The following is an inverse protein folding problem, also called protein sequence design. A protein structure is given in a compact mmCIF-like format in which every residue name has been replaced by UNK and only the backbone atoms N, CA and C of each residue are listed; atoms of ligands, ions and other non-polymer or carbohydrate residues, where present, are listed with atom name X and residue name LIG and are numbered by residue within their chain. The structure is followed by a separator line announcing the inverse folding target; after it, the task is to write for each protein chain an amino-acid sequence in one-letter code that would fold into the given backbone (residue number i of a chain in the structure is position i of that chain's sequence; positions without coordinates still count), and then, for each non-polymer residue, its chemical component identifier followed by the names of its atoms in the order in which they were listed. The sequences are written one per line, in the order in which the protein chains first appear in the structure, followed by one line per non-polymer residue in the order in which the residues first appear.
data_IF_067440457590
#
_entry.id   IF_067440457590
#
_cell.length_a   1.000
_cell.length_b   1.000
_cell.length_c   1.000
_cell.angle_alpha   90.00
_cell.angle_beta   90.00
_cell.angle_gamma   90.00
#
_symmetry.space_group_name_H-M   'P 1'
#
loop_
_entity.id
_entity.type
_entity.pdbx_description
1 polymer ?
#
# COMPACT_ATOMS: atom_id res chain seq x y z
N UNK A 1 6.73 19.04 -23.99
CA UNK A 1 5.51 17.82 -24.96
C UNK A 1 5.87 18.24 -26.10
N UNK A 2 5.68 17.09 -26.77
CA UNK A 2 5.20 16.97 -28.70
C UNK A 2 3.95 16.42 -28.63
N UNK A 3 3.10 17.00 -29.20
CA UNK A 3 1.67 16.08 -29.63
C UNK A 3 1.85 15.07 -30.67
N UNK A 4 0.99 14.33 -30.89
CA UNK A 4 1.24 13.24 -32.36
C UNK A 4 1.53 13.81 -34.12
N UNK A 5 0.76 14.84 -33.69
CA UNK A 5 1.12 16.31 -35.08
C UNK A 5 2.08 16.95 -35.04
N UNK A 6 3.19 16.84 -33.84
CA UNK A 6 4.77 17.24 -33.73
C UNK A 6 4.38 18.37 -33.37
N UNK A 7 3.51 18.91 -32.73
CA UNK A 7 3.04 20.49 -32.39
C UNK A 7 3.96 20.42 -30.67
N UNK A 8 5.15 21.17 -30.52
CA UNK A 8 5.78 21.69 -28.95
C UNK A 8 4.36 22.38 -28.39
N UNK A 9 4.36 21.59 -27.30
CA UNK A 9 3.42 22.30 -26.01
C UNK A 9 4.03 22.45 -25.15
N UNK A 10 3.92 24.07 -24.28
CA UNK A 10 4.36 24.12 -22.59
C UNK A 10 2.82 23.81 -21.67
N UNK A 11 2.75 23.12 -20.82
CA UNK A 11 1.54 23.17 -20.14
C UNK A 11 1.58 23.91 -18.92
N UNK A 12 0.85 24.33 -18.41
CA UNK A 12 0.86 24.89 -17.20
C UNK A 12 -0.64 24.90 -16.57
N UNK A 13 -1.39 24.39 -15.80
CA UNK A 13 -2.64 24.44 -15.11
C UNK A 13 -2.32 24.60 -13.47
N UNK A 14 -3.69 25.40 -13.22
CA UNK A 14 -3.90 25.38 -11.83
C UNK A 14 -4.10 24.37 -11.02
N UNK A 15 -4.27 23.21 -11.68
CA UNK A 15 -5.43 22.21 -11.01
C UNK A 15 -4.07 20.99 -10.57
N UNK A 16 -3.94 19.95 -9.56
CA UNK A 16 -2.64 18.98 -9.33
C UNK A 16 -2.31 17.89 -10.56
N UNK A 17 -3.23 17.60 -10.92
CA UNK A 17 -3.15 16.44 -12.40
C UNK A 17 -4.35 16.50 -13.44
N UNK A 18 -4.21 16.25 -14.62
CA UNK A 18 -4.73 16.43 -15.96
C UNK A 18 -4.89 15.13 -15.35
N UNK A 19 -6.48 14.82 -16.60
CA UNK A 19 -6.99 13.67 -17.01
C UNK A 19 -7.64 13.32 -18.38
N UNK A 20 -6.83 12.07 -18.77
CA UNK A 20 -7.85 11.54 -20.07
C UNK A 20 -8.82 12.42 -20.82
N UNK A 21 -9.39 12.87 -21.95
CA UNK A 21 -10.13 13.46 -22.53
C UNK A 21 -10.53 15.31 -21.84
N UNK A 22 -9.31 15.45 -20.95
CA UNK A 22 -8.98 17.18 -20.75
C UNK A 22 -8.90 17.91 -22.44
N UNK A 23 -9.13 18.89 -22.29
CA UNK A 23 -8.98 19.79 -23.69
C UNK A 23 -8.33 20.23 -23.20
N UNK A 24 -7.24 20.69 -23.88
CA UNK A 24 -6.14 21.56 -23.65
C UNK A 24 -6.06 22.82 -24.59
N UNK A 25 -6.24 22.31 -25.67
CA UNK A 25 -6.64 23.87 -26.89
C UNK A 25 -8.13 23.64 -27.67
N UNK A 26 -8.54 24.45 -28.02
CA UNK A 26 -10.04 23.69 -28.90
C UNK A 26 -9.98 25.12 -29.24
N UNK A 27 -9.85 25.16 -31.06
CA UNK A 27 -9.82 25.93 -32.04
C UNK A 27 -11.00 25.12 -32.93
N UNK A 28 -11.34 26.35 -34.03
CA UNK A 28 -11.95 25.70 -35.34
C UNK A 28 -11.68 24.57 -36.23
N UNK A 29 -10.09 24.35 -36.40
CA UNK A 29 -9.72 23.65 -37.02
C UNK A 29 -8.89 22.56 -36.18
N UNK A 30 -8.84 22.66 -35.04
CA UNK A 30 -7.67 22.12 -34.14
C UNK A 30 -8.15 21.64 -32.86
N UNK A 31 -7.72 20.43 -32.17
CA UNK A 31 -7.92 20.56 -31.04
C UNK A 31 -7.05 19.72 -30.13
N UNK A 32 -6.42 19.75 -28.86
CA UNK A 32 -5.24 19.18 -28.42
C UNK A 32 -6.22 18.78 -26.72
N UNK A 33 -6.37 17.14 -26.80
CA UNK A 33 -7.07 16.28 -26.15
C UNK A 33 -6.02 15.71 -25.15
N UNK A 34 -5.91 15.46 -24.33
CA UNK A 34 -4.77 14.59 -23.12
C UNK A 34 -5.67 13.38 -23.55
N UNK A 35 -4.56 12.31 -23.79
CA UNK A 35 -4.73 11.06 -23.94
C UNK A 35 -3.43 10.29 -23.11
N UNK A 36 -3.95 8.83 -22.49
CA UNK A 36 -2.62 8.65 -21.87
C UNK A 36 -2.65 6.87 -22.48
N UNK A 37 -1.14 6.87 -22.28
CA UNK A 37 -0.53 5.60 -23.65
C UNK A 37 -1.09 4.37 -22.57
N UNK A 38 -1.87 3.15 -23.16
CA UNK A 38 -2.07 1.88 -22.29
C UNK A 38 -1.44 1.08 -21.90
N UNK A 39 -1.30 1.04 -20.86
CA UNK A 39 -0.08 0.13 -20.19
C UNK A 39 -0.16 -1.82 -20.12
N UNK A 40 0.56 -2.36 -19.97
CA UNK A 40 0.23 -3.83 -20.01
C UNK A 40 -0.22 -3.94 -18.59
N UNK A 41 -0.83 -4.59 -18.01
CA UNK A 41 -1.34 -5.33 -16.89
C UNK A 41 -1.60 -6.29 -16.24
N UNK A 42 -1.04 -7.21 -15.10
CA UNK A 42 -1.36 -8.36 -14.85
C UNK A 42 -2.93 -8.61 -14.18
N UNK A 43 -3.41 -9.25 -14.42
CA UNK A 43 -5.26 -9.38 -14.48
C UNK A 43 -5.13 -10.60 -13.50
N UNK A 44 -5.66 -10.35 -12.57
CA UNK A 44 -6.15 -11.80 -11.40
C UNK A 44 -7.33 -11.51 -11.38
N UNK A 45 -8.81 -12.60 -12.37
CA UNK A 45 -9.93 -12.90 -11.72
C UNK A 45 -9.76 -13.53 -10.68
N UNK A 46 -10.70 -12.84 -9.46
CA UNK A 46 -11.18 -13.40 -8.41
C UNK A 46 -12.17 -14.45 -8.53
N UNK A 47 -12.43 -15.51 -7.70
CA UNK A 47 -13.23 -16.41 -7.98
C UNK A 47 -14.90 -15.97 -7.13
N UNK A 48 -15.99 -15.92 -7.86
CA UNK A 48 -17.14 -15.32 -7.53
C UNK A 48 -18.05 -16.21 -6.36
N UNK A 49 -18.41 -15.24 -5.37
CA UNK A 49 -18.13 -15.85 -4.28
C UNK A 49 -18.79 -17.10 -4.00
N UNK A 50 -18.40 -18.31 -3.12
CA UNK A 50 -19.06 -19.48 -3.43
C UNK A 50 -20.34 -19.61 -2.49
N UNK A 51 -21.37 -20.74 -2.54
CA UNK A 51 -22.21 -20.35 -1.80
C UNK A 51 -22.47 -20.69 -0.22
N UNK A 52 -21.25 -20.97 0.15
CA UNK A 52 -20.86 -21.38 1.47
C UNK A 52 -20.00 -20.08 1.66
N UNK A 53 -20.86 -19.30 2.86
CA UNK A 53 -19.69 -18.87 3.87
C UNK A 53 -18.52 -18.62 4.06
N UNK A 54 -18.09 -20.08 4.82
CA UNK A 54 -16.44 -20.66 4.82
C UNK A 54 -16.17 -19.75 3.77
N UNK A 55 -15.98 -20.77 2.67
CA UNK A 55 -15.39 -20.37 1.54
C UNK A 55 -15.42 -19.07 1.00
N UNK A 56 -16.19 -18.53 1.36
CA UNK A 56 -16.25 -16.95 1.00
C UNK A 56 -15.35 -16.50 1.55
N UNK A 57 -15.36 -16.59 2.51
CA UNK A 57 -14.27 -15.78 3.95
C UNK A 57 -12.84 -16.21 3.96
N UNK A 58 -12.40 -17.51 3.26
CA UNK A 58 -11.13 -17.95 2.84
C UNK A 58 -11.08 -17.12 1.59
N UNK A 59 -11.54 -17.08 0.45
CA UNK A 59 -11.28 -16.33 -0.67
C UNK A 59 -11.05 -14.41 -0.29
N UNK A 60 -11.87 -13.86 0.41
CA UNK A 60 -11.75 -12.71 1.72
C UNK A 60 -10.30 -12.68 2.20
N UNK A 61 -10.04 -13.50 2.42
CA UNK A 61 -8.82 -13.50 3.36
C UNK A 61 -7.42 -13.46 2.51
N UNK A 62 -7.76 -14.30 1.49
CA UNK A 62 -7.06 -14.36 0.53
C UNK A 62 -6.84 -13.03 -0.40
N UNK A 63 -7.57 -12.77 -0.61
CA UNK A 63 -7.70 -10.94 -1.64
C UNK A 63 -7.12 -10.25 -1.09
N UNK A 64 -7.31 -10.32 0.62
CA UNK A 64 -6.51 -9.00 1.65
C UNK A 64 -5.22 -9.43 1.58
N UNK A 65 -4.29 -10.33 1.66
CA UNK A 65 -3.10 -10.81 1.96
C UNK A 65 -2.59 -10.56 0.78
N UNK A 66 -3.16 -10.70 -0.68
CA UNK A 66 -2.72 -10.03 -1.80
C UNK A 66 -2.46 -8.59 -2.04
N UNK A 67 -3.98 -8.28 -1.69
CA UNK A 67 -3.59 -6.77 -1.82
C UNK A 67 -2.23 -6.23 -0.81
N UNK A 68 -2.22 -6.71 0.42
CA UNK A 68 -0.55 -6.27 1.29
C UNK A 68 0.22 -6.41 0.93
N UNK A 69 0.28 -7.61 -0.17
CA UNK A 69 1.46 -8.09 -0.68
C UNK A 69 1.92 -7.37 -1.51
N UNK A 70 0.56 -6.42 -2.92
CA UNK A 70 1.24 -5.67 -4.11
C UNK A 70 1.21 -4.03 -3.12
N UNK A 71 0.58 -3.87 -1.96
CA UNK A 71 1.14 -2.44 -1.92
C UNK A 71 2.46 -2.62 -0.97
N UNK A 72 2.70 -3.83 -0.46
CA UNK A 72 4.39 -3.91 0.09
C UNK A 72 5.01 -3.80 -0.87
N UNK A 73 4.94 -4.09 -1.93
CA UNK A 73 5.91 -3.24 -3.67
C UNK A 73 5.80 -1.88 -3.83
N UNK A 74 4.54 -1.35 -3.60
CA UNK A 74 4.28 0.04 -3.78
C UNK A 74 3.76 0.00 -5.56
N UNK A 75 3.52 -1.07 -5.58
CA UNK A 75 2.66 -1.12 -6.53
C UNK A 75 0.92 -0.88 -7.11
N UNK A 76 1.18 0.12 -8.02
CA UNK A 76 -0.08 0.84 -8.13
C UNK A 76 -0.93 -0.76 -8.60
N UNK A 77 -2.56 -0.63 -8.07
CA UNK A 77 -3.77 -1.48 -8.18
C UNK A 77 -4.43 -0.96 -8.46
N UNK A 78 -5.61 -1.56 -9.22
CA UNK A 78 -7.04 -1.16 -9.63
C UNK A 78 -8.31 -2.69 -9.49
N UNK A 79 -9.13 -2.50 -9.28
CA UNK A 79 -10.01 -3.21 -8.67
C UNK A 79 -11.53 -3.24 -9.44
N UNK A 80 -11.99 -4.06 -10.26
CA UNK A 80 -13.22 -3.93 -11.14
C UNK A 80 -13.75 -4.53 -11.28
N UNK A 81 -15.17 -5.10 -11.31
CA UNK A 81 -15.82 -6.46 -12.13
C UNK A 81 -15.14 -7.81 -11.36
N UNK A 82 -14.34 -7.60 -9.90
CA UNK A 82 -14.48 -9.01 -9.17
C UNK A 82 -12.84 -8.93 -10.03
N UNK A 83 -12.02 -8.46 -10.71
CA UNK A 83 -10.61 -8.34 -11.18
C UNK A 83 -9.53 -7.23 -10.42
N UNK A 84 -8.61 -7.92 -9.99
CA UNK A 84 -7.43 -7.39 -9.81
C UNK A 84 -6.79 -6.79 -10.91
N UNK A 85 -6.23 -5.68 -11.38
CA UNK A 85 -4.88 -5.01 -12.25
C UNK A 85 -3.89 -4.73 -11.35
N UNK A 86 -2.74 -5.11 -11.60
CA UNK A 86 -1.28 -4.54 -11.56
C UNK A 86 -0.22 -4.09 -12.82
N UNK A 87 -0.30 -2.65 -12.76
CA UNK A 87 1.12 -2.39 -14.05
C UNK A 87 2.04 -3.55 -14.12
N UNK A 88 2.13 -3.58 -15.79
CA UNK A 88 3.42 -4.51 -15.49
C UNK A 88 5.00 -3.40 -15.17
N UNK A 89 5.32 -3.14 -14.25
CA UNK A 89 6.27 -2.14 -14.47
C UNK A 89 7.84 -2.52 -13.88
N UNK A 90 7.45 -4.06 -13.51
CA UNK A 90 8.67 -5.28 -13.40
C UNK A 90 8.41 -5.89 -14.28
N UNK A 91 9.32 -6.68 -14.35
CA UNK A 91 9.69 -7.94 -15.17
C UNK A 91 8.54 -9.05 -14.66
N UNK A 92 8.02 -9.50 -15.88
CA UNK A 92 6.88 -10.77 -15.14
C UNK A 92 7.05 -11.39 -14.21
N UNK A 93 8.33 -12.45 -14.45
CA UNK A 93 8.86 -13.26 -13.79
C UNK A 93 8.72 -12.52 -12.03
N UNK A 94 9.19 -11.50 -11.60
CA UNK A 94 9.17 -10.72 -10.69
C UNK A 94 7.82 -10.82 -9.84
N UNK A 95 6.60 -10.77 -10.72
CA UNK A 95 4.48 -9.90 -10.25
C UNK A 95 4.37 -11.60 -10.07
N UNK A 96 5.26 -12.53 -10.91
CA UNK A 96 4.53 -13.91 -10.35
C UNK A 96 5.08 -14.46 -9.66
N UNK A 97 6.19 -14.32 -9.29
CA UNK A 97 7.32 -14.64 -7.94
C UNK A 97 6.77 -13.87 -6.51
N UNK A 98 5.90 -12.59 -7.00
CA UNK A 98 5.80 -12.11 -5.71
C UNK A 98 4.44 -12.14 -5.41
N UNK A 99 3.16 -12.35 -6.28
CA UNK A 99 2.13 -12.62 -6.35
C UNK A 99 1.38 -13.85 -6.00
N UNK A 100 2.01 -14.90 -6.93
CA UNK A 100 1.59 -16.08 -7.07
C UNK A 100 1.42 -16.89 -5.93
N UNK A 101 2.45 -17.02 -4.68
CA UNK A 101 2.22 -17.41 -3.98
C UNK A 101 0.50 -17.22 -3.03
N UNK A 102 0.28 -16.00 -3.40
CA UNK A 102 -0.73 -15.19 -2.41
C UNK A 102 -2.36 -15.19 -3.13
N UNK A 103 -2.12 -15.85 -4.39
CA UNK A 103 -3.53 -15.54 -5.65
C UNK A 103 -4.39 -16.86 -4.82
N UNK A 104 -5.59 -16.43 -4.36
CA UNK A 104 -6.95 -16.46 -3.89
C UNK A 104 -6.96 -18.01 -5.16
N UNK A 105 -7.62 -19.18 -4.35
CA UNK A 105 -7.99 -20.81 -5.09
C UNK A 105 -8.82 -20.15 -5.92
N UNK A 106 -8.62 -20.76 -7.13
CA UNK A 106 -9.69 -20.37 -8.06
C UNK A 106 -9.71 -19.21 -9.31
N UNK A 107 -8.59 -18.58 -8.61
CA UNK A 107 -8.40 -16.97 -9.67
C UNK A 107 -7.64 -17.38 -10.50
N UNK A 108 -8.32 -16.82 -11.50
CA UNK A 108 -7.66 -17.01 -13.26
C UNK A 108 -6.99 -16.17 -13.51
N UNK A 109 -5.11 -15.58 -14.04
CA UNK A 109 -4.47 -15.13 -14.48
C UNK A 109 -4.02 -14.83 -15.96
N UNK A 110 -3.94 -13.44 -16.20
CA UNK A 110 -3.41 -13.15 -17.76
C UNK A 110 -2.61 -11.89 -17.80
N UNK A 111 -2.15 -11.81 -18.71
CA UNK A 111 -1.51 -10.58 -19.06
C UNK A 111 -2.50 -9.67 -20.57
N UNK A 112 -3.04 -8.12 -19.99
CA UNK A 112 -3.91 -7.81 -20.67
C UNK A 112 -3.09 -5.76 -21.04
N UNK A 113 -3.50 -5.29 -22.15
CA UNK A 113 -3.16 -4.22 -22.72
C UNK A 113 -4.72 -3.33 -21.90
N UNK A 114 -4.40 -2.90 -21.10
CA UNK A 114 -5.99 -1.72 -20.17
C UNK A 114 -5.29 -0.16 -20.24
N UNK A 115 -5.90 0.60 -20.57
CA UNK A 115 -6.66 2.33 -19.80
C UNK A 115 -5.45 2.59 -19.15
N UNK A 116 -4.54 3.59 -18.92
CA UNK A 116 -3.63 3.85 -17.82
C UNK A 116 -5.13 4.18 -17.25
N UNK A 117 -5.66 5.20 -17.36
CA UNK A 117 -6.77 6.10 -16.44
C UNK A 117 -6.88 4.84 -15.34
N UNK A 118 -7.30 3.73 -15.63
CA UNK A 118 -7.79 2.42 -14.54
C UNK A 118 -6.67 2.23 -13.47
N UNK A 119 -5.61 3.11 -13.58
CA UNK A 119 -4.50 3.02 -12.49
C UNK A 119 -4.25 4.49 -11.67
N UNK A 120 -5.36 5.30 -12.51
CA UNK A 120 -5.28 6.94 -12.13
C UNK A 120 -6.36 7.19 -10.61
N UNK A 121 -5.77 7.33 -9.79
CA UNK A 121 -6.46 7.54 -8.66
C UNK A 121 -7.65 8.57 -8.84
N UNK A 122 -8.72 8.59 -8.88
CA UNK A 122 -9.87 9.88 -8.38
C UNK A 122 -9.59 10.05 -7.77
N UNK A 123 -8.71 11.36 -7.61
CA UNK A 123 -8.45 11.90 -6.04
C UNK A 123 -9.74 12.91 -6.08
N UNK A 124 -10.69 12.95 -5.87
CA UNK A 124 -12.12 14.16 -5.26
C UNK A 124 -10.92 15.08 -4.78
N UNK A 125 -10.89 15.99 -5.59
CA UNK A 125 -10.14 17.35 -5.22
C UNK A 125 -10.51 17.94 -3.83
N UNK A 126 -11.54 17.23 -3.15
CA UNK A 126 -11.92 17.48 -1.87
C UNK A 126 -10.79 16.90 -0.51
N UNK A 127 -10.22 15.69 -0.78
CA UNK A 127 -9.25 15.28 -0.11
C UNK A 127 -8.31 15.99 0.49
N UNK A 128 -7.92 17.46 0.93
CA UNK A 128 -7.06 18.14 1.49
C UNK A 128 -6.14 17.07 2.58
N UNK A 129 -5.61 16.46 2.21
CA UNK A 129 -4.69 15.43 3.14
C UNK A 129 -3.65 15.87 3.34
N UNK A 130 -3.52 17.53 4.35
CA UNK A 130 -2.45 18.10 4.95
C UNK A 130 -2.01 16.55 6.01
N UNK A 131 -0.40 16.50 5.35
CA UNK A 131 0.26 15.81 6.25
C UNK A 131 1.06 16.74 6.71
N UNK A 132 0.58 17.39 8.00
CA UNK A 132 0.93 18.05 9.21
C UNK A 132 1.87 16.58 10.32
N UNK A 133 2.21 15.81 9.92
CA UNK A 133 2.95 15.03 10.68
C UNK A 133 3.88 15.64 11.61
N UNK A 134 3.74 16.58 12.63
CA UNK A 134 4.15 17.19 13.64
C UNK A 134 3.94 16.24 14.87
N UNK A 135 4.09 15.08 15.27
CA UNK A 135 4.40 14.65 16.49
C UNK A 135 5.99 14.88 16.78
N UNK A 136 6.21 15.70 17.05
CA UNK A 136 7.07 16.02 17.74
C UNK A 136 6.77 15.54 19.32
N UNK A 137 7.18 14.45 19.59
CA UNK A 137 7.36 13.73 20.91
C UNK A 137 8.71 14.63 21.63
N UNK A 138 8.38 15.72 22.25
CA UNK A 138 9.21 16.31 22.85
C UNK A 138 9.37 15.68 24.64
N UNK A 139 10.22 14.91 24.73
CA UNK A 139 10.46 14.17 25.53
C UNK A 139 11.25 15.29 26.51
N UNK A 140 10.89 16.13 27.21
CA UNK A 140 11.60 16.54 28.28
C UNK A 140 12.49 16.00 29.45
N UNK A 141 13.40 15.77 29.19
CA UNK A 141 13.94 14.68 30.61
C UNK A 141 14.69 16.04 31.13
N UNK A 142 13.63 16.77 31.98
CA UNK A 142 14.60 17.66 32.70
C UNK A 142 15.40 17.07 33.90
N UNK A 143 16.55 17.19 34.30
CA UNK A 143 17.17 16.74 35.04
C UNK A 143 17.67 17.86 36.15
N UNK A 144 16.81 18.44 36.75
CA UNK A 144 16.98 19.31 37.88
C UNK A 144 18.15 18.66 39.07
N UNK A 145 19.04 18.85 38.99
CA UNK A 145 20.02 19.06 40.02
C UNK A 145 19.45 19.65 41.03
N UNK A 146 18.92 19.41 42.45
CA UNK A 146 19.35 19.94 43.91
C UNK A 146 19.24 18.92 45.32
N UNK A 147 20.71 18.67 45.32
CA UNK A 147 20.60 18.42 46.68
C UNK A 147 19.92 18.68 48.14
N UNK A 148 20.34 17.54 49.18
CA UNK A 148 20.31 17.18 50.56
C UNK A 148 19.00 17.72 51.49
N UNK A 149 18.94 16.30 52.54
CA UNK A 149 18.82 16.32 54.04
C UNK A 149 18.01 15.94 54.37
N UNK A 150 17.23 15.35 55.26
CA UNK A 150 18.21 14.14 56.30
C UNK A 150 17.27 13.19 57.36
N UNK A 151 17.97 12.10 57.19
CA UNK A 151 17.11 10.71 58.25
C UNK A 151 15.75 10.24 58.16
N UNK A 152 15.61 8.96 58.67
CA UNK A 152 16.77 8.34 59.57
C UNK A 152 16.31 6.43 59.16
N UNK A 153 18.00 6.08 58.68
CA UNK A 153 18.18 4.36 59.62
C UNK A 153 17.21 3.51 60.04
N UNK A 154 16.93 1.97 58.71
CA UNK A 154 16.47 1.18 59.76
C UNK A 154 17.58 0.17 58.82
N UNK A 155 18.33 -0.63 59.70
CA UNK A 155 19.33 -1.68 59.06
C UNK A 155 19.17 -3.11 58.68
N UNK A 156 19.57 -3.52 58.58
CA UNK A 156 20.10 -5.18 57.57
C UNK A 156 19.02 -5.93 57.01
N UNK A 157 19.35 -6.79 56.10
CA UNK A 157 20.00 -7.83 56.00
C UNK A 157 19.77 -8.25 55.24
N UNK A 158 21.43 -8.97 53.83
CA UNK A 158 21.90 -9.70 52.87
C UNK A 158 21.16 -11.01 52.70
N UNK A 159 20.43 -11.29 51.91
CA UNK A 159 20.29 -12.77 51.21
C UNK A 159 20.53 -12.97 49.81
N UNK A 160 21.73 -13.05 49.56
CA UNK A 160 22.00 -14.26 48.79
C UNK A 160 21.27 -15.69 48.36
N UNK A 161 20.79 -15.97 47.96
CA UNK A 161 21.18 -17.56 47.69
C UNK A 161 21.05 -17.88 46.03
N UNK A 162 22.39 -18.65 45.63
CA UNK A 162 23.02 -19.33 44.58
C UNK A 162 21.73 -20.83 44.65
N UNK A 163 21.09 -21.16 43.74
CA UNK A 163 21.42 -21.84 42.47
C UNK A 163 20.58 -23.12 42.91
N UNK A 164 20.21 -24.00 42.06
CA UNK A 164 20.20 -25.64 41.46
C UNK A 164 18.84 -26.26 42.09
N UNK A 165 18.56 -26.86 40.91
CA UNK A 165 17.53 -28.06 40.38
C UNK A 165 16.92 -28.77 41.06
N UNK A 166 15.70 -29.29 40.31
CA UNK A 166 15.48 -30.74 40.35
C UNK A 166 15.04 -31.48 39.28
N UNK A 167 15.16 -32.17 38.38
CA UNK A 167 14.64 -32.84 37.18
C UNK A 167 13.55 -33.93 37.96
N UNK A 168 12.38 -34.16 37.69
CA UNK A 168 11.83 -35.73 37.51
C UNK A 168 10.76 -35.45 36.74
N UNK A 169 10.57 -36.99 35.98
CA UNK A 169 9.95 -37.01 34.76
C UNK A 169 8.40 -38.17 35.16
N UNK A 170 8.07 -38.75 34.04
CA UNK A 170 6.72 -39.42 33.78
C UNK A 170 5.59 -39.05 33.84
N UNK A 171 4.56 -38.95 32.84
CA UNK A 171 4.27 -39.97 32.28
C UNK A 171 2.55 -40.07 32.80
N UNK A 172 1.70 -39.76 31.75
CA UNK A 172 0.27 -40.52 30.95
C UNK A 172 -0.38 -39.57 30.38
#
# INVERSE_FOLDING_TARGET
MTTEAGTELGVVVDRPELAAGDVLVLEPEVAVVVAFEPREAFVIDLPAGEETASAAGTTVAAAVELGHRIGNQHWDVAVEDGAVYVPVEADRSIIEDVLGPYLPAGATTRYETVAAERFVEERDAAAGHGHDDQHEHDDQHEHGERAHGDHEDHTREDHTHEDHEHRDTEER
#
